data_IF_655027565020
#
_entry.id   IF_655027565020
#
_cell.length_a   1.000
_cell.length_b   1.000
_cell.length_c   1.000
_cell.angle_alpha   90.00
_cell.angle_beta   90.00
_cell.angle_gamma   90.00
#
_symmetry.space_group_name_H-M   'P 1'
#
loop_
_entity.id
_entity.type
_entity.pdbx_description
1 polymer ?
#
# COMPACT_ATOMS: atom_id res chain seq x y z
N UNK A 1 13.68 -10.94 49.52
CA UNK A 1 12.11 -9.86 49.20
C UNK A 1 12.75 -8.89 48.24
N UNK A 2 13.07 -7.91 48.49
CA UNK A 2 13.36 -7.14 47.44
C UNK A 2 14.26 -7.11 46.12
N UNK A 3 15.30 -7.94 46.37
CA UNK A 3 15.88 -9.02 45.28
C UNK A 3 14.94 -9.29 44.21
N UNK A 4 13.92 -9.99 44.29
CA UNK A 4 13.39 -10.77 43.81
C UNK A 4 12.01 -10.05 42.92
N UNK A 5 11.66 -9.31 43.95
CA UNK A 5 10.89 -7.94 43.21
C UNK A 5 11.70 -7.31 41.95
N UNK A 6 12.66 -7.02 42.54
CA UNK A 6 13.43 -6.02 41.75
C UNK A 6 14.14 -7.04 40.26
N UNK A 7 13.80 -8.29 40.45
CA UNK A 7 14.25 -9.38 39.19
C UNK A 7 13.07 -9.30 38.91
N UNK A 8 11.87 -9.39 38.90
CA UNK A 8 10.76 -9.60 38.77
C UNK A 8 10.22 -8.71 37.74
N UNK A 9 10.46 -7.04 37.92
CA UNK A 9 10.37 -5.96 37.29
C UNK A 9 10.73 -6.16 36.09
N UNK A 10 12.48 -6.32 36.08
CA UNK A 10 13.08 -6.34 34.58
C UNK A 10 12.43 -7.41 34.22
N UNK A 11 12.38 -8.86 34.15
CA UNK A 11 11.90 -9.36 33.21
C UNK A 11 10.67 -8.91 32.45
N UNK A 12 9.39 -8.61 33.33
CA UNK A 12 8.25 -7.74 32.75
C UNK A 12 8.60 -7.00 32.00
N UNK A 13 9.69 -5.60 31.91
CA UNK A 13 10.07 -4.71 30.98
C UNK A 13 10.58 -5.45 29.75
N UNK A 14 11.50 -6.10 30.18
CA UNK A 14 11.98 -7.15 28.68
C UNK A 14 10.93 -7.61 27.92
N UNK A 15 10.49 -8.08 28.52
CA UNK A 15 9.10 -9.07 27.82
C UNK A 15 8.07 -8.09 27.01
N UNK A 16 7.74 -6.84 27.90
CA UNK A 16 6.54 -5.85 27.21
C UNK A 16 7.83 -5.37 26.07
N UNK A 17 9.17 -4.80 26.32
CA UNK A 17 9.71 -4.51 25.04
C UNK A 17 9.89 -5.55 23.89
N UNK A 18 10.17 -6.70 24.07
CA UNK A 18 10.02 -7.69 22.74
C UNK A 18 8.80 -8.01 22.50
N UNK A 19 7.76 -7.96 23.17
CA UNK A 19 6.61 -7.73 22.63
C UNK A 19 6.33 -6.93 21.65
N UNK A 20 6.19 -5.45 22.16
CA UNK A 20 6.38 -4.50 21.49
C UNK A 20 7.23 -4.51 19.72
N UNK A 21 8.39 -4.87 20.48
CA UNK A 21 9.09 -5.00 18.97
C UNK A 21 8.61 -6.07 18.13
N UNK A 22 8.35 -7.14 18.72
CA UNK A 22 7.29 -7.92 17.65
C UNK A 22 6.33 -7.22 17.04
N UNK A 23 5.24 -6.74 17.68
CA UNK A 23 3.77 -6.06 17.03
C UNK A 23 4.67 -5.02 16.42
N UNK A 24 5.49 -4.25 16.54
CA UNK A 24 5.78 -3.17 15.50
C UNK A 24 6.90 -3.95 14.19
N UNK A 25 6.64 -5.42 14.16
CA UNK A 25 7.38 -5.92 12.83
C UNK A 25 9.11 -6.14 12.76
N UNK A 26 9.65 -5.34 13.83
CA UNK A 26 10.99 -5.03 13.59
C UNK A 26 11.78 -6.23 13.66
N UNK A 27 11.28 -7.16 13.73
CA UNK A 27 11.91 -8.99 13.39
C UNK A 27 11.95 -9.19 11.92
N UNK A 28 10.97 -8.74 11.39
CA UNK A 28 10.92 -8.72 9.91
C UNK A 28 11.48 -7.77 8.72
N UNK A 29 11.93 -8.44 7.57
CA UNK A 29 12.83 -7.22 6.35
C UNK A 29 11.93 -7.63 5.72
N UNK A 30 11.20 -6.30 4.93
CA UNK A 30 10.43 -5.59 3.83
C UNK A 30 11.24 -5.13 2.59
N UNK A 31 11.77 -5.76 1.89
CA UNK A 31 12.44 -4.64 0.61
C UNK A 31 11.33 -5.22 -0.88
N UNK A 32 10.72 -3.85 -1.26
CA UNK A 32 9.98 -4.27 -2.01
C UNK A 32 11.16 -3.14 -3.23
N UNK A 33 10.71 -4.10 -4.45
CA UNK A 33 11.73 -4.34 -5.36
C UNK A 33 11.05 -3.82 -6.58
N UNK A 34 9.56 -2.92 -6.65
CA UNK A 34 9.33 -1.91 -7.58
C UNK A 34 7.57 -2.37 -7.75
N UNK A 35 6.48 -1.08 -8.01
CA UNK A 35 5.35 -1.19 -7.81
C UNK A 35 4.99 -1.33 -8.79
N UNK A 36 4.16 -2.58 -9.38
CA UNK A 36 3.12 -2.62 -10.56
C UNK A 36 2.19 -2.20 -10.43
N UNK A 37 1.08 -1.25 -11.24
CA UNK A 37 0.19 -1.21 -11.03
C UNK A 37 -0.91 -0.84 -12.59
N UNK A 38 -2.08 -2.01 -12.66
CA UNK A 38 -2.34 -2.58 -13.21
C UNK A 38 -4.05 -1.75 -13.19
N UNK A 39 -4.62 -1.78 -14.28
CA UNK A 39 -5.65 -1.23 -14.62
C UNK A 39 -6.82 -2.14 -14.69
N UNK A 40 -7.48 -2.71 -14.19
CA UNK A 40 -9.24 -3.67 -14.40
C UNK A 40 -10.12 -2.86 -15.08
N UNK A 41 -10.40 -3.05 -15.87
CA UNK A 41 -11.81 -2.46 -16.27
C UNK A 41 -12.30 -3.41 -17.06
N UNK A 42 -13.78 -3.58 -17.10
CA UNK A 42 -14.73 -4.29 -18.08
C UNK A 42 -14.83 -3.58 -19.59
N UNK A 43 -14.64 -2.02 -19.49
CA UNK A 43 -14.31 -0.98 -20.80
C UNK A 43 -12.89 -0.69 -21.38
N UNK A 44 -12.54 -1.57 -22.81
CA UNK A 44 -11.16 -1.50 -23.40
C UNK A 44 -10.90 -0.39 -24.15
N UNK A 45 -11.54 0.71 -24.00
CA UNK A 45 -11.73 2.35 -24.18
C UNK A 45 -10.64 2.58 -23.00
N UNK A 46 -11.32 2.45 -21.85
CA UNK A 46 -10.62 2.68 -20.32
C UNK A 46 -9.34 2.33 -20.10
N UNK A 47 -8.89 1.20 -20.84
CA UNK A 47 -7.63 0.23 -20.22
C UNK A 47 -6.61 1.18 -21.76
N UNK A 48 -6.95 1.77 -22.70
CA UNK A 48 -6.29 2.48 -23.49
C UNK A 48 -6.06 3.63 -23.02
N UNK A 49 -7.01 4.12 -22.50
CA UNK A 49 -7.15 5.72 -22.16
C UNK A 49 -6.42 6.56 -20.78
N UNK A 50 -6.41 5.37 -19.66
CA UNK A 50 -6.16 5.77 -18.63
C UNK A 50 -4.57 5.52 -18.33
N UNK A 51 -4.03 6.73 -18.09
CA UNK A 51 -2.43 6.63 -17.86
C UNK A 51 -2.02 6.20 -16.80
N UNK A 52 -1.08 5.70 -16.22
CA UNK A 52 -0.56 4.77 -14.97
C UNK A 52 0.92 5.70 -15.10
N UNK A 53 1.55 6.30 -14.05
CA UNK A 53 2.38 6.96 -13.82
C UNK A 53 2.84 6.77 -12.23
N UNK A 54 3.65 6.28 -12.16
CA UNK A 54 4.31 6.29 -10.59
C UNK A 54 6.12 5.86 -10.43
N UNK A 55 6.92 6.84 -9.92
CA UNK A 55 8.15 6.86 -9.31
C UNK A 55 8.68 5.24 -8.71
N UNK A 56 9.19 4.19 -9.63
CA UNK A 56 9.29 2.97 -8.83
C UNK A 56 11.09 3.51 -8.71
N UNK A 57 10.45 2.95 -7.61
CA UNK A 57 12.11 2.85 -6.10
C UNK A 57 12.04 1.73 -5.59
N UNK A 58 12.96 1.20 -5.01
CA UNK A 58 13.03 0.10 -3.89
C UNK A 58 12.74 0.81 -2.20
N UNK A 59 12.09 0.41 -1.98
CA UNK A 59 11.27 0.34 -0.45
C UNK A 59 11.39 -0.31 0.28
N UNK A 60 12.51 -0.19 1.33
CA UNK A 60 13.21 -1.00 2.74
C UNK A 60 12.06 -0.18 3.83
N UNK A 61 11.57 -1.58 4.57
CA UNK A 61 10.82 -1.47 5.46
C UNK A 61 10.50 -2.28 6.63
N UNK A 62 10.25 -2.32 7.92
CA UNK A 62 10.05 -3.31 8.37
C UNK A 62 8.71 -4.13 8.57
N UNK A 63 8.49 -5.02 9.11
CA UNK A 63 7.18 -5.72 8.99
C UNK A 63 5.82 -4.49 9.56
N UNK A 64 4.67 -4.91 9.65
CA UNK A 64 3.69 -4.22 10.44
C UNK A 64 3.88 -2.67 9.80
N UNK A 65 4.72 -2.21 9.08
CA UNK A 65 4.93 -0.69 8.72
C UNK A 65 3.77 -0.18 7.73
N UNK A 66 3.06 0.69 7.94
CA UNK A 66 2.36 1.68 6.54
C UNK A 66 3.42 2.16 5.25
N UNK A 67 3.26 2.29 4.58
CA UNK A 67 3.79 2.92 3.03
C UNK A 67 2.68 3.13 2.49
N UNK A 68 3.08 4.48 1.88
CA UNK A 68 2.30 5.70 1.29
C UNK A 68 3.01 5.87 -0.18
N UNK A 69 1.91 5.04 -1.29
CA UNK A 69 2.65 5.22 -2.79
C UNK A 69 1.68 6.47 -3.18
N UNK A 70 2.35 7.10 -3.63
CA UNK A 70 1.57 8.30 -4.92
C UNK A 70 1.19 7.82 -5.68
N UNK A 71 0.52 7.42 -6.62
CA UNK A 71 0.36 7.10 -7.72
C UNK A 71 -0.97 7.86 -8.69
N UNK A 72 -0.05 8.36 -9.73
CA UNK A 72 -0.76 9.64 -10.53
C UNK A 72 -1.19 8.46 -11.62
N UNK A 73 -2.90 9.09 -12.01
CA UNK A 73 -3.64 8.78 -13.43
C UNK A 73 -3.86 9.98 -13.96
N UNK A 74 -4.22 9.23 -15.19
CA UNK A 74 -4.41 10.37 -16.68
C UNK A 74 -5.17 10.11 -17.02
N UNK A 75 -6.54 10.57 -17.44
CA UNK A 75 -7.75 10.28 -18.28
C UNK A 75 -7.46 10.84 -19.81
N UNK A 76 -6.48 10.06 -20.60
CA UNK A 76 -6.30 10.42 -22.12
C UNK A 76 -7.54 10.51 -23.16
N UNK A 77 -8.84 10.20 -21.78
CA UNK A 77 -10.37 9.73 -23.07
C UNK A 77 -10.40 11.90 -23.28
N UNK A 78 -10.75 11.86 -24.72
CA UNK A 78 -11.45 13.16 -24.54
C UNK A 78 -12.92 13.61 -24.33
N UNK A 79 -13.64 12.00 -24.29
CA UNK A 79 -15.43 12.46 -24.23
C UNK A 79 -15.72 11.79 -22.75
N UNK A 80 -14.90 10.45 -22.67
CA UNK A 80 -15.86 10.03 -21.17
C UNK A 80 -14.92 10.13 -19.88
N UNK A 81 -15.68 10.31 -18.78
CA UNK A 81 -15.07 10.35 -17.85
C UNK A 81 -14.51 8.80 -16.93
N UNK A 82 -13.80 8.81 -16.60
CA UNK A 82 -12.85 7.54 -15.67
C UNK A 82 -13.45 7.45 -14.10
N UNK A 83 -14.27 6.58 -13.67
CA UNK A 83 -14.79 6.34 -12.47
C UNK A 83 -13.71 5.26 -11.72
N UNK A 84 -13.11 5.52 -10.75
CA UNK A 84 -12.29 4.55 -10.22
C UNK A 84 -12.90 4.04 -8.60
N UNK A 85 -13.58 3.19 -8.88
CA UNK A 85 -13.90 2.52 -8.33
C UNK A 85 -13.79 1.80 -6.25
N UNK A 86 -12.43 0.58 -6.87
CA UNK A 86 -12.33 0.52 -5.65
C UNK A 86 -10.27 -0.04 -6.02
N UNK A 87 -9.52 -0.33 -4.72
CA UNK A 87 -8.10 -0.72 -5.12
C UNK A 87 -7.78 -1.45 -4.38
N UNK A 88 -6.90 -2.37 -5.08
CA UNK A 88 -6.73 -3.86 -4.36
C UNK A 88 -5.46 -3.70 -4.29
N UNK A 89 -4.26 -4.78 -3.95
CA UNK A 89 -2.92 -4.87 -3.60
C UNK A 89 -2.90 -6.64 -3.52
N UNK A 90 -1.52 -7.05 -4.10
CA UNK A 90 -0.80 -8.51 -3.84
C UNK A 90 -0.86 -8.88 -2.62
N UNK A 91 -1.20 -10.28 -2.17
CA UNK A 91 -0.69 -10.43 -0.93
C UNK A 91 1.22 -10.67 -0.63
N UNK A 92 1.69 -10.61 -0.12
CA UNK A 92 1.54 -10.23 1.25
C UNK A 92 0.76 -9.43 1.77
N UNK A 93 0.89 -7.92 1.18
CA UNK A 93 0.57 -7.01 1.38
C UNK A 93 -1.12 -6.48 2.04
N UNK A 94 -1.27 -5.65 2.83
CA UNK A 94 -2.73 -5.41 3.00
C UNK A 94 -2.88 -3.98 2.69
N UNK A 95 -4.10 -3.80 2.46
CA UNK A 95 -4.66 -2.12 1.92
C UNK A 95 -5.30 -1.60 2.86
N UNK A 96 -4.55 -1.01 3.58
CA UNK A 96 -5.12 0.15 4.62
C UNK A 96 -6.29 1.24 4.55
N UNK A 97 -5.85 1.94 3.06
CA UNK A 97 -6.47 3.03 2.75
C UNK A 97 -6.45 3.37 1.14
N UNK A 98 -7.07 4.24 0.49
CA UNK A 98 -6.78 4.22 -1.06
C UNK A 98 -7.87 5.77 -1.04
N UNK A 99 -7.33 6.99 -1.39
CA UNK A 99 -7.57 7.76 -1.48
C UNK A 99 -7.20 9.29 -2.58
N UNK A 100 -8.38 9.83 -3.97
CA UNK A 100 -9.53 9.35 -3.08
C UNK A 100 -10.42 8.43 -3.81
N UNK A 101 -11.04 7.35 -3.44
CA UNK A 101 -11.83 6.31 -3.61
C UNK A 101 -12.99 6.30 -3.31
N UNK A 102 -14.07 5.94 -3.92
CA UNK A 102 -14.04 6.24 -5.00
C UNK A 102 -14.11 7.49 -5.94
N UNK A 103 -14.12 7.71 -6.67
CA UNK A 103 -13.45 9.03 -7.97
C UNK A 103 -13.13 9.23 -8.95
N UNK A 104 -13.89 10.03 -9.73
CA UNK A 104 -14.38 10.59 -11.08
C UNK A 104 -13.07 11.38 -11.68
N UNK A 105 -12.55 11.02 -12.96
CA UNK A 105 -11.48 11.80 -14.10
C UNK A 105 -11.95 12.20 -14.80
N UNK A 106 -12.49 13.23 -14.94
CA UNK A 106 -13.12 14.07 -15.88
C UNK A 106 -11.85 13.81 -16.94
N UNK A 107 -12.68 14.02 -18.58
CA UNK A 107 -11.72 14.45 -20.09
C UNK A 107 -10.58 15.15 -19.79
N UNK A 108 -9.73 14.47 -20.27
CA UNK A 108 -8.06 14.91 -19.98
C UNK A 108 -7.52 15.29 -18.86
N UNK A 109 -7.79 14.80 -17.61
CA UNK A 109 -7.73 15.40 -16.61
C UNK A 109 -6.86 14.72 -15.98
N UNK A 110 -6.28 14.71 -14.42
CA UNK A 110 -5.51 14.46 -14.03
C UNK A 110 -5.92 14.07 -12.50
N UNK A 111 -5.71 12.88 -11.82
CA UNK A 111 -5.54 12.70 -10.40
C UNK A 111 -4.58 11.68 -9.72
N UNK A 112 -4.48 12.06 -8.17
CA UNK A 112 -3.26 11.82 -7.90
C UNK A 112 -4.27 10.34 -6.49
N UNK A 113 -4.17 9.17 -6.33
CA UNK A 113 -4.48 8.28 -5.66
C UNK A 113 -3.23 7.83 -4.52
N UNK A 114 -3.58 8.44 -3.56
CA UNK A 114 -3.01 7.85 -2.43
C UNK A 114 -3.24 6.76 -1.44
N UNK A 115 -2.64 5.23 -1.57
CA UNK A 115 -2.47 4.38 -1.38
C UNK A 115 -1.45 4.14 -0.12
N UNK A 116 -2.37 3.39 0.84
CA UNK A 116 -1.27 2.96 2.10
C UNK A 116 -1.51 1.78 2.27
N UNK A 117 -1.02 0.86 2.22
CA UNK A 117 -0.83 -0.47 2.59
C UNK A 117 0.31 -0.78 3.54
N UNK A 118 -0.11 -1.82 4.31
CA UNK A 118 0.69 -1.86 5.23
C UNK A 118 1.75 -3.61 4.77
N UNK A 119 2.50 -3.99 5.88
CA UNK A 119 4.01 -4.56 4.86
C UNK A 119 3.43 -5.72 5.81
N UNK A 120 3.82 -7.02 5.28
CA UNK A 120 3.60 -8.27 6.13
C UNK A 120 4.06 -8.55 7.49
N UNK A 121 3.97 -9.23 8.57
CA UNK A 121 4.63 -9.89 9.51
C UNK A 121 5.69 -11.48 9.22
N UNK A 122 6.40 -10.81 8.04
CA UNK A 122 7.38 -11.95 7.73
C UNK A 122 8.27 -11.39 6.70
N UNK A 123 9.71 -12.13 6.62
CA UNK A 123 10.62 -11.59 5.55
C UNK A 123 9.88 -11.53 4.47
N UNK A 124 9.92 -10.09 3.37
CA UNK A 124 9.32 -10.24 2.30
C UNK A 124 10.67 -9.38 1.26
N UNK A 125 10.81 -10.20 -0.16
CA UNK A 125 11.65 -9.26 -1.58
C UNK A 125 11.09 -9.56 -2.20
N UNK A 126 10.66 -8.78 -3.24
CA UNK A 126 10.00 -8.36 -4.48
C UNK A 126 9.24 -7.53 -4.56
N UNK A 127 8.35 -7.22 -5.89
CA UNK A 127 7.44 -6.36 -5.90
C UNK A 127 6.49 -6.32 -5.45
N UNK A 128 5.51 -5.28 -5.51
CA UNK A 128 4.37 -5.28 -4.75
C UNK A 128 3.12 -5.33 -6.45
N UNK A 129 1.81 -5.47 -6.37
CA UNK A 129 0.82 -5.30 -7.67
C UNK A 129 0.25 -4.70 -7.09
N UNK A 130 -0.36 -3.19 -7.50
CA UNK A 130 -1.78 -2.56 -7.02
C UNK A 130 -2.65 -2.51 -8.22
N UNK A 131 -4.03 -3.33 -7.62
CA UNK A 131 -5.10 -2.96 -9.27
C UNK A 131 -5.62 -2.17 -8.48
N UNK A 132 -6.40 -1.39 -9.74
CA UNK A 132 -7.00 0.12 -9.59
C UNK A 132 -8.18 -0.48 -10.62
N UNK A 133 -9.64 -0.60 -10.05
CA UNK A 133 -10.56 -0.89 -11.04
C UNK A 133 -11.21 0.17 -11.08
N UNK A 134 -11.58 0.22 -12.50
CA UNK A 134 -12.57 1.34 -13.18
C UNK A 134 -13.17 1.06 -14.13
N UNK A 135 -14.25 2.12 -14.39
CA UNK A 135 -15.72 2.10 -15.21
C UNK A 135 -15.71 3.10 -15.88
N UNK A 136 -16.37 3.47 -16.87
CA UNK A 136 -17.01 4.66 -17.14
C UNK A 136 -17.93 5.43 -16.05
N UNK A 137 -17.63 6.65 -16.34
CA UNK A 137 -18.21 7.72 -15.17
C UNK A 137 -19.55 8.40 -15.54
#
# INVERSE_FOLDING_TARGET
>A
MKGLIAGLIIVVIILAIIYYLYTEGYFYSVDINGVYVTIDSNFLGIKNSLHVSYSNTTISAHGSQDITLKIYLYNNNPLLSVKVTNVSVSHPFTLISATPVPSEISPHNNETLCIVIKTPMCNYEGAVDIIIYATEG
#
